data_IF_136448847705
#
_entry.id   IF_136448847705
#
_cell.length_a   1.000
_cell.length_b   1.000
_cell.length_c   1.000
_cell.angle_alpha   90.00
_cell.angle_beta   90.00
_cell.angle_gamma   90.00
#
_symmetry.space_group_name_H-M   'P 1'
#
loop_
_entity.id
_entity.type
_entity.pdbx_description
1 polymer ?
#
# COMPACT_ATOMS: atom_id res chain seq x y z
N UNK A 1 10.78 -0.79 -8.03
CA UNK A 1 10.66 -2.26 -7.68
C UNK A 1 10.15 -3.14 -7.83
N UNK A 2 9.94 -3.97 -7.48
CA UNK A 2 8.41 -5.23 -8.29
C UNK A 2 7.95 -5.78 -6.50
N UNK A 3 7.30 -6.04 -6.73
CA UNK A 3 6.44 -6.95 -5.64
C UNK A 3 6.96 -7.72 -4.92
N UNK A 4 8.20 -9.03 -5.89
CA UNK A 4 8.91 -9.91 -4.94
C UNK A 4 9.98 -9.05 -4.48
N UNK A 5 10.50 -8.62 -4.55
CA UNK A 5 11.68 -7.91 -3.63
C UNK A 5 11.35 -6.61 -2.92
N UNK A 6 9.92 -6.17 -2.88
CA UNK A 6 9.37 -5.86 -1.66
C UNK A 6 9.20 -6.80 -0.57
N UNK A 7 8.56 -7.99 -0.76
CA UNK A 7 8.37 -8.81 -0.02
C UNK A 7 9.52 -9.58 0.75
N UNK A 8 10.44 -9.26 -0.33
CA UNK A 8 11.66 -10.36 0.72
C UNK A 8 12.33 -8.98 1.70
N UNK A 9 12.40 -8.16 1.00
CA UNK A 9 12.66 -7.24 1.76
C UNK A 9 11.71 -6.73 3.18
N UNK A 10 10.59 -6.87 3.21
CA UNK A 10 9.87 -6.95 4.47
C UNK A 10 10.08 -7.63 4.90
N UNK A 11 10.41 -9.23 4.35
CA UNK A 11 10.20 -10.20 5.40
C UNK A 11 11.67 -10.22 5.70
N UNK A 12 13.17 -9.58 5.32
CA UNK A 12 14.25 -9.36 6.18
C UNK A 12 14.10 -8.39 7.40
N UNK A 13 13.09 -7.22 7.78
CA UNK A 13 12.44 -6.78 8.32
C UNK A 13 12.69 -4.71 8.27
N UNK A 14 12.82 -5.09 6.85
CA UNK A 14 12.95 -3.63 6.12
C UNK A 14 11.24 -2.77 6.16
N UNK A 15 11.27 -1.95 6.42
CA UNK A 15 10.55 -1.06 6.93
C UNK A 15 10.19 0.10 6.04
N UNK A 16 11.18 0.70 5.44
CA UNK A 16 11.29 1.72 4.69
C UNK A 16 11.00 1.37 3.34
N UNK A 17 10.16 1.86 2.66
CA UNK A 17 9.73 2.12 1.20
C UNK A 17 9.20 3.47 1.14
N UNK A 18 10.04 3.97 1.21
CA UNK A 18 9.81 5.45 1.27
C UNK A 18 9.93 5.92 -0.23
N UNK A 19 8.94 6.67 -0.81
CA UNK A 19 9.13 7.10 -2.20
C UNK A 19 9.20 6.05 -3.73
N UNK A 20 8.96 4.53 -3.70
CA UNK A 20 9.40 3.38 -4.22
C UNK A 20 8.61 3.76 -5.44
N UNK A 21 8.24 2.97 -6.39
CA UNK A 21 7.40 2.67 -7.53
C UNK A 21 7.21 1.28 -7.25
N UNK A 22 5.71 0.72 -7.37
CA UNK A 22 5.07 -0.14 -7.16
C UNK A 22 3.99 -0.21 -7.99
N UNK A 23 4.22 0.31 -8.88
CA UNK A 23 2.87 0.99 -9.94
C UNK A 23 2.99 -0.80 -10.44
N UNK A 24 1.44 -1.09 -10.66
CA UNK A 24 1.05 -2.17 -11.13
C UNK A 24 1.29 -3.63 -10.63
N UNK A 25 1.59 -3.07 -9.11
CA UNK A 25 2.43 -4.43 -8.42
C UNK A 25 1.11 -5.18 -7.76
N UNK A 26 1.31 -6.50 -7.91
CA UNK A 26 0.18 -7.52 -7.08
C UNK A 26 0.48 -7.69 -5.46
N UNK A 27 0.06 -6.63 -4.66
CA UNK A 27 0.18 -7.36 -3.44
C UNK A 27 -0.83 -7.33 -2.68
N UNK A 28 -1.84 -8.20 -3.35
CA UNK A 28 -3.00 -8.56 -3.10
C UNK A 28 -2.60 -9.83 -1.87
N UNK A 29 -3.53 -9.72 -0.75
CA UNK A 29 -3.61 -10.56 0.19
C UNK A 29 -2.11 -10.79 1.22
N UNK A 30 -1.44 -10.10 1.21
CA UNK A 30 0.13 -9.84 2.01
C UNK A 30 -0.46 -8.72 3.16
N UNK A 31 0.57 -9.15 4.08
CA UNK A 31 0.75 -8.65 5.47
C UNK A 31 1.69 -7.58 5.69
N UNK A 32 1.34 -6.44 5.13
CA UNK A 32 2.24 -4.98 5.16
C UNK A 32 2.13 -4.54 6.24
N UNK A 33 1.49 -4.49 7.66
CA UNK A 33 1.10 -3.80 8.31
C UNK A 33 2.68 -2.73 9.15
N UNK A 34 2.23 -1.76 9.42
CA UNK A 34 3.52 -0.83 9.67
C UNK A 34 4.28 -0.48 8.60
N UNK A 35 4.17 -0.74 7.60
CA UNK A 35 5.05 -0.36 6.28
C UNK A 35 5.03 1.23 5.99
N UNK A 36 6.39 1.91 5.58
CA UNK A 36 6.40 3.19 5.43
C UNK A 36 6.42 3.01 4.02
N UNK A 37 5.12 3.33 3.41
CA UNK A 37 5.09 3.67 1.93
C UNK A 37 4.75 5.18 1.49
N UNK A 38 5.37 6.41 2.27
CA UNK A 38 5.37 7.75 2.27
C UNK A 38 5.64 7.77 0.91
N UNK A 39 5.11 8.39 0.10
CA UNK A 39 5.31 9.45 -1.46
C UNK A 39 5.24 8.15 -2.26
N UNK A 40 5.46 6.94 -2.06
CA UNK A 40 5.26 5.14 -2.97
C UNK A 40 4.22 6.04 -4.13
N UNK A 41 4.44 4.99 -5.18
CA UNK A 41 3.54 5.02 -6.23
C UNK A 41 2.90 3.81 -6.39
N UNK A 42 1.51 3.46 -6.09
CA UNK A 42 1.18 1.70 -6.38
C UNK A 42 -0.33 2.50 -7.78
N UNK A 43 -0.24 2.96 -8.58
CA UNK A 43 -1.25 3.56 -9.21
C UNK A 43 -0.96 1.83 -10.11
N UNK A 44 -2.79 1.58 -10.05
CA UNK A 44 -2.75 0.79 -11.05
C UNK A 44 -2.63 -0.92 -9.88
N UNK A 45 -1.88 -0.43 -8.73
CA UNK A 45 -1.24 -1.70 -7.90
C UNK A 45 -2.90 -2.70 -7.35
N UNK A 46 -2.50 -4.02 -6.99
CA UNK A 46 -3.72 -4.35 -6.49
C UNK A 46 -3.35 -5.09 -5.07
N UNK A 47 -4.06 -4.27 -4.22
CA UNK A 47 -4.71 -4.25 -2.64
C UNK A 47 -5.41 -5.20 -2.53
N UNK A 48 -6.12 -5.81 -3.35
CA UNK A 48 -6.88 -6.86 -2.75
C UNK A 48 -7.33 -7.65 -1.20
N UNK A 49 -7.73 -7.83 -0.30
CA UNK A 49 -7.51 -8.40 0.67
C UNK A 49 -5.71 -8.03 1.83
N UNK A 50 -5.29 -7.07 1.37
CA UNK A 50 -4.33 -6.80 1.93
C UNK A 50 -4.78 -5.85 2.98
N UNK A 51 -3.30 -6.28 4.00
CA UNK A 51 -3.38 -5.65 5.65
C UNK A 51 -2.42 -4.37 5.56
N UNK A 52 -2.97 -3.35 5.57
CA UNK A 52 -1.76 -2.14 5.34
C UNK A 52 -2.27 -1.22 6.67
N UNK A 53 -2.67 -2.11 8.04
CA UNK A 53 -2.91 -1.64 9.49
C UNK A 53 -1.78 -1.05 9.89
N UNK A 54 -1.99 0.46 10.41
CA UNK A 54 -0.75 0.94 10.54
C UNK A 54 0.20 1.71 10.11
N UNK A 55 -0.19 1.20 8.45
CA UNK A 55 0.87 1.76 7.78
C UNK A 55 1.12 3.67 7.15
N UNK A 56 2.17 3.90 6.65
CA UNK A 56 2.48 5.16 6.43
C UNK A 56 2.54 5.59 5.41
N UNK A 57 1.41 5.97 4.85
CA UNK A 57 0.98 6.74 3.16
C UNK A 57 0.78 7.49 2.71
N UNK A 58 1.62 8.78 3.79
CA UNK A 58 1.31 9.77 3.46
C UNK A 58 2.41 10.39 1.83
N UNK A 59 1.49 10.88 1.20
CA UNK A 59 1.72 11.27 -0.05
C UNK A 59 2.04 10.24 -1.32
N UNK A 60 1.00 9.46 -0.56
CA UNK A 60 1.39 7.97 -1.79
C UNK A 60 -0.10 8.23 -3.04
N UNK A 61 0.39 8.00 -4.05
CA UNK A 61 -0.38 7.87 -5.31
C UNK A 61 -1.14 6.36 -5.23
N UNK A 62 -2.67 6.42 -5.35
CA UNK A 62 -2.98 5.35 -6.06
C UNK A 62 -4.34 5.37 -6.58
N UNK A 63 -4.22 6.02 -7.76
CA UNK A 63 -4.74 5.76 -9.21
C UNK A 63 -4.84 5.08 -9.93
N UNK A 64 -6.35 4.57 -10.24
CA UNK A 64 -6.53 3.04 -10.27
C UNK A 64 -5.97 1.93 -9.59
N UNK A 65 -5.84 2.11 -8.19
CA UNK A 65 -5.49 1.10 -7.06
C UNK A 65 -6.80 0.26 -6.69
N UNK A 66 -6.70 -0.95 -7.00
CA UNK A 66 -7.48 -1.87 -6.57
C UNK A 66 -7.09 -2.35 -4.72
N UNK A 67 -8.52 -2.00 -3.95
CA UNK A 67 -8.68 -2.10 -2.81
C UNK A 67 -9.53 -2.35 -1.68
N UNK A 68 -10.25 -3.60 -2.19
CA UNK A 68 -11.88 -4.15 -1.61
C UNK A 68 -10.77 -4.90 -0.63
N UNK A 69 -11.79 -5.06 0.42
CA UNK A 69 -11.38 -5.46 1.39
C UNK A 69 -9.90 -5.10 1.95
N UNK A 70 -9.13 -3.92 1.72
CA UNK A 70 -7.70 -3.46 2.29
C UNK A 70 -8.10 -2.99 3.42
N UNK A 71 -7.42 -3.38 4.44
CA UNK A 71 -7.40 -2.74 6.15
C UNK A 71 -6.48 -1.55 6.48
N UNK A 72 -6.93 -0.49 6.41
CA UNK A 72 -6.33 0.45 6.68
C UNK A 72 -6.77 0.96 8.03
N UNK A 73 -7.04 0.58 8.70
CA UNK A 73 -7.07 1.21 10.31
C UNK A 73 -5.88 1.54 10.38
N UNK A 74 -6.19 2.53 10.91
CA UNK A 74 -4.71 3.51 11.65
C UNK A 74 -3.40 3.80 10.68
N UNK A 75 -3.82 3.93 9.44
CA UNK A 75 -2.82 3.95 8.41
C UNK A 75 -2.88 5.62 7.97
N UNK A 76 -1.78 6.03 8.11
CA UNK A 76 -1.69 7.61 7.82
C UNK A 76 -1.63 8.05 6.32
N UNK A 77 -2.96 8.68 5.75
CA UNK A 77 -3.58 8.58 3.84
C UNK A 77 -3.11 10.27 3.73
N UNK A 78 -2.13 11.07 5.17
CA UNK A 78 -2.34 12.41 5.06
C UNK A 78 -1.34 12.59 3.70
N UNK A 79 -2.71 13.59 2.88
CA UNK A 79 -1.88 14.11 1.78
C UNK A 79 -2.02 12.95 0.47
N UNK A 80 -1.91 12.19 0.98
CA UNK A 80 -2.19 10.96 -0.47
C UNK A 80 -3.19 10.81 -1.34
N UNK A 81 -3.23 10.93 -2.65
CA UNK A 81 -3.59 11.33 -3.99
C UNK A 81 -4.71 10.00 -4.23
N UNK A 82 -5.61 9.80 -3.68
CA UNK A 82 -6.79 8.98 -3.41
C UNK A 82 -7.64 9.32 -4.39
N UNK A 83 -7.78 8.76 -5.92
CA UNK A 83 -9.11 8.09 -7.09
C UNK A 83 -9.85 7.36 -6.47
N UNK A 84 -9.01 6.31 -5.87
CA UNK A 84 -9.20 4.75 -5.79
C UNK A 84 -11.10 4.74 -4.67
N UNK A 85 -12.16 3.69 -5.30
CA UNK A 85 -13.10 4.03 -4.84
C UNK A 85 -12.68 2.91 -3.48
N UNK A 86 -13.20 3.66 -2.21
CA UNK A 86 -13.05 3.38 -0.76
C UNK A 86 -14.25 2.57 -0.87
N UNK A 87 -15.12 1.99 -1.30
CA UNK A 87 -16.13 0.99 -1.36
C UNK A 87 -15.31 -0.13 -0.91
N UNK A 88 -15.66 -0.90 0.28
CA UNK A 88 -15.52 -2.27 0.64
C UNK A 88 -13.80 -1.96 1.52
N UNK A 89 -12.88 -0.85 1.68
CA UNK A 89 -12.50 -0.45 2.93
C UNK A 89 -13.03 -1.16 4.19
N UNK A 90 -11.53 -1.71 5.11
CA UNK A 90 -12.00 -1.60 6.15
C UNK A 90 -11.14 -0.81 7.19
N UNK A 91 -12.10 0.17 7.66
CA UNK A 91 -11.88 1.42 8.38
C UNK A 91 -12.04 0.99 9.96
#
# INVERSE_FOLDING_TARGET
MDAEELLRRYAAGDRDFTGVDLSNANLSRTDLRGINLSRAYLDGANLMDANLSGACLAGTHFEATEMINTDLRQANLSGSHLSADLSGLIG
#
